data_IF_129973482997
#
_entry.id   IF_129973482997
#
_cell.length_a   1.000
_cell.length_b   1.000
_cell.length_c   1.000
_cell.angle_alpha   90.00
_cell.angle_beta   90.00
_cell.angle_gamma   90.00
#
_symmetry.space_group_name_H-M   'P 1'
#
loop_
_entity.id
_entity.type
_entity.pdbx_description
1 polymer ?
#
# COMPACT_ATOMS: atom_id res chain seq x y z
N UNK A 1 -21.09 -1.65 5.51
CA UNK A 1 -19.76 -1.55 4.99
C UNK A 1 -18.64 -1.57 6.39
N UNK A 2 -18.98 -0.68 7.43
CA UNK A 2 -18.13 -0.68 8.93
C UNK A 2 -17.56 -1.90 8.89
N UNK A 3 -18.34 -2.67 9.60
CA UNK A 3 -17.63 -4.15 9.84
C UNK A 3 -16.37 -5.06 8.97
N UNK A 4 -16.92 -4.79 7.51
CA UNK A 4 -16.21 -4.94 6.79
C UNK A 4 -15.20 -4.66 6.81
N UNK A 5 -15.11 -2.91 6.59
CA UNK A 5 -13.96 -2.63 7.04
C UNK A 5 -12.77 -3.03 8.26
N UNK A 6 -13.50 -2.84 9.55
CA UNK A 6 -13.39 -3.33 10.35
C UNK A 6 -12.39 -4.55 10.78
N UNK A 7 -13.25 -5.62 9.90
CA UNK A 7 -12.53 -7.36 9.30
C UNK A 7 -11.50 -7.14 8.62
N UNK A 8 -11.26 -6.26 7.16
CA UNK A 8 -10.11 -6.10 6.52
C UNK A 8 -9.13 -5.50 7.39
N UNK A 9 -8.69 -4.27 8.03
CA UNK A 9 -8.14 -4.26 9.08
C UNK A 9 -7.62 -4.67 10.09
N UNK A 10 -8.47 -5.82 10.58
CA UNK A 10 -8.28 -6.26 11.67
C UNK A 10 -6.62 -7.25 11.46
N UNK A 11 -6.09 -6.83 13.15
CA UNK A 11 -4.51 -7.65 12.93
C UNK A 11 -4.72 -8.95 12.40
N UNK A 12 -5.66 -10.05 12.46
CA UNK A 12 -5.23 -11.41 11.98
C UNK A 12 -5.06 -11.46 10.17
N UNK A 13 -6.07 -10.37 9.61
CA UNK A 13 -6.16 -10.13 8.10
C UNK A 13 -4.48 -9.36 7.81
N UNK A 14 -4.35 -8.44 8.49
CA UNK A 14 -3.34 -7.51 8.25
C UNK A 14 -1.45 -8.31 7.93
N UNK A 15 -1.92 -9.43 8.98
CA UNK A 15 -0.70 -10.32 9.48
C UNK A 15 -0.59 -11.37 8.66
N UNK A 16 -1.80 -12.15 8.03
CA UNK A 16 -1.84 -12.72 6.86
C UNK A 16 -1.16 -12.18 5.28
N UNK A 17 -1.74 -10.79 5.38
CA UNK A 17 -0.92 -10.33 3.68
C UNK A 17 0.18 -9.96 4.48
N UNK A 18 0.69 -9.62 5.40
CA UNK A 18 2.32 -9.28 5.81
C UNK A 18 2.82 -10.70 5.12
N UNK A 19 2.40 -11.97 5.69
CA UNK A 19 2.94 -13.48 5.70
C UNK A 19 3.10 -13.67 4.45
N UNK A 20 1.63 -13.72 3.71
CA UNK A 20 1.32 -14.72 2.55
C UNK A 20 1.91 -13.77 1.16
N UNK A 21 1.57 -12.34 1.21
CA UNK A 21 1.60 -11.86 -0.13
C UNK A 21 2.73 -10.84 0.13
N UNK A 22 3.50 -10.82 1.39
CA UNK A 22 4.76 -10.06 1.50
C UNK A 22 4.76 -8.55 1.47
N UNK A 23 3.02 -7.54 1.87
CA UNK A 23 2.90 -6.58 1.91
C UNK A 23 3.34 -6.20 3.12
N UNK A 24 3.42 -4.82 2.69
CA UNK A 24 3.59 -3.15 4.32
C UNK A 24 1.98 -2.99 4.23
N UNK A 25 2.03 -3.68 5.77
CA UNK A 25 0.57 -2.73 6.32
C UNK A 25 1.20 -2.28 7.45
N UNK A 26 -0.56 -1.21 7.88
CA UNK A 26 -0.46 -0.42 8.27
C UNK A 26 -0.78 -0.65 9.62
N UNK A 27 -0.92 -1.53 10.40
CA UNK A 27 -1.68 -2.22 11.75
C UNK A 27 0.27 -2.29 12.54
N UNK A 28 -0.05 -1.76 14.06
CA UNK A 28 0.95 -1.35 14.61
C UNK A 28 1.84 -2.89 15.15
N UNK A 29 0.90 -3.46 15.47
CA UNK A 29 1.42 -5.14 16.22
C UNK A 29 1.69 -6.18 15.23
N UNK A 30 1.66 -5.56 13.93
CA UNK A 30 1.87 -6.65 12.79
C UNK A 30 3.25 -6.75 12.30
N UNK A 31 4.11 -7.81 12.42
CA UNK A 31 5.54 -8.62 12.79
C UNK A 31 6.17 -9.03 10.45
N UNK A 32 6.79 -8.65 10.51
CA UNK A 32 7.60 -8.73 9.09
C UNK A 32 8.52 -10.06 9.35
N UNK A 33 8.42 -10.94 8.36
CA UNK A 33 9.81 -12.05 8.24
C UNK A 33 10.80 -11.15 8.33
N UNK A 34 11.75 -12.01 8.77
CA UNK A 34 13.12 -11.01 8.90
C UNK A 34 14.75 -11.26 7.77
N UNK A 35 14.07 -11.68 6.58
CA UNK A 35 14.88 -11.39 5.18
C UNK A 35 13.85 -10.23 4.90
N UNK A 36 13.15 -9.68 5.11
CA UNK A 36 12.49 -8.77 4.31
C UNK A 36 12.96 -7.39 5.44
N UNK A 37 13.36 -6.38 4.30
CA UNK A 37 13.33 -5.25 4.88
C UNK A 37 12.54 -4.30 5.79
N UNK A 38 13.17 -3.68 6.72
CA UNK A 38 12.14 -3.16 8.08
C UNK A 38 11.32 -1.83 7.27
N UNK A 39 10.35 -1.24 7.70
CA UNK A 39 9.94 -0.26 7.15
C UNK A 39 10.29 0.82 7.09
N UNK A 40 11.12 0.73 8.72
CA UNK A 40 12.22 1.98 8.98
C UNK A 40 13.67 2.41 8.24
N UNK A 41 13.68 1.03 7.39
CA UNK A 41 14.83 0.91 6.90
C UNK A 41 14.34 1.52 5.11
N UNK A 42 13.64 1.76 4.77
CA UNK A 42 12.92 2.05 3.30
C UNK A 42 12.64 3.84 3.54
N UNK A 43 13.06 3.90 1.97
CA UNK A 43 12.61 5.36 1.45
C UNK A 43 11.63 5.62 1.15
N UNK A 44 10.48 5.89 1.75
CA UNK A 44 9.00 6.33 1.43
C UNK A 44 9.42 7.29 1.03
N UNK A 45 8.21 7.46 -0.38
CA UNK A 45 7.97 8.38 -0.96
C UNK A 45 6.58 8.74 -0.40
N UNK A 46 6.08 10.00 0.48
CA UNK A 46 5.98 10.46 0.99
C UNK A 46 4.88 10.99 -0.31
N UNK A 47 2.87 10.55 -0.34
CA UNK A 47 1.98 10.97 -1.24
C UNK A 47 1.15 11.61 -0.68
N UNK A 48 0.72 12.54 -1.16
CA UNK A 48 -0.50 13.17 -0.66
C UNK A 48 -1.66 12.81 -1.61
N UNK A 49 -2.85 11.85 -0.87
CA UNK A 49 -4.04 11.47 -1.24
C UNK A 49 -5.28 12.54 -2.79
N UNK A 50 -4.94 13.52 -2.02
CA UNK A 50 -5.54 14.60 -2.74
C UNK A 50 -4.93 14.89 -4.04
N UNK A 51 -3.72 15.76 -3.96
CA UNK A 51 -2.66 15.64 -4.92
C UNK A 51 -3.00 14.47 -6.25
N UNK A 52 -2.47 13.14 -5.90
CA UNK A 52 -2.77 12.35 -6.24
C UNK A 52 -3.99 12.12 -7.20
N UNK A 53 -5.47 12.19 -6.60
CA UNK A 53 -6.76 12.27 -6.95
C UNK A 53 -6.54 13.10 -8.27
N UNK A 54 -6.43 14.20 -8.26
CA UNK A 54 -6.29 15.64 -8.58
C UNK A 54 -5.50 15.77 -9.79
N UNK A 55 -4.58 14.73 -9.84
CA UNK A 55 -3.45 14.56 -10.92
C UNK A 55 -3.63 12.88 -11.75
N UNK A 56 -4.50 12.01 -11.43
CA UNK A 56 -4.90 10.83 -11.74
C UNK A 56 -5.33 10.47 -13.30
N UNK A 57 -6.13 11.59 -14.21
CA UNK A 57 -6.32 11.72 -15.17
C UNK A 57 -5.36 11.57 -15.85
N UNK A 58 -4.55 13.21 -15.73
CA UNK A 58 -3.18 13.54 -16.00
C UNK A 58 -2.36 12.11 -16.57
N UNK A 59 -1.82 11.41 -15.30
CA UNK A 59 -0.57 10.65 -15.01
C UNK A 59 -1.40 9.40 -16.52
N UNK A 60 -2.81 8.88 -16.33
CA UNK A 60 -2.64 8.07 -16.91
C UNK A 60 -2.94 8.21 -18.28
N UNK A 61 -3.41 9.78 -19.02
CA UNK A 61 -2.55 10.12 -20.37
C UNK A 61 -1.38 10.05 -20.40
N UNK A 62 -0.78 10.29 -20.19
CA UNK A 62 0.64 10.41 -20.18
C UNK A 62 1.32 9.09 -20.06
N UNK A 63 1.04 8.30 -19.61
CA UNK A 63 1.61 6.48 -19.51
C UNK A 63 1.21 6.30 -20.75
N UNK A 64 -0.35 6.64 -21.16
CA UNK A 64 -0.65 5.74 -22.48
C UNK A 64 0.40 6.67 -23.57
N UNK A 65 0.64 7.71 -23.56
CA UNK A 65 1.30 8.75 -24.36
C UNK A 65 2.72 7.75 -24.42
N UNK A 66 3.20 7.58 -23.29
CA UNK A 66 4.89 7.70 -23.10
C UNK A 66 4.99 6.03 -23.84
N UNK A 67 3.85 4.95 -23.22
CA UNK A 67 4.45 3.58 -23.44
C UNK A 67 2.88 2.93 -23.65
N UNK A 68 2.07 3.71 -23.99
CA UNK A 68 1.04 2.80 -24.49
C UNK A 68 1.35 2.56 -26.31
N UNK A 69 1.94 1.47 -27.00
CA UNK A 69 1.46 1.08 -28.07
C UNK A 69 0.30 1.60 -29.48
#
# INVERSE_FOLDING_TARGET
>A
ARLFTDFIFARAVLQYLADAEGLYVPHPEVTYPADKPKLSDLKILPVDPEELERRTEEIKKRFVELFGA
#
